data_IF_196666003785
#
_entry.id   IF_196666003785
#
_cell.length_a   1.000
_cell.length_b   1.000
_cell.length_c   1.000
_cell.angle_alpha   90.00
_cell.angle_beta   90.00
_cell.angle_gamma   90.00
#
_symmetry.space_group_name_H-M   'P 1'
#
loop_
_entity.id
_entity.type
_entity.pdbx_description
1 polymer ?
#
# COMPACT_ATOMS: atom_id res chain seq x y z
N UNK A 1 6.25 -7.50 0.36
CA UNK A 1 5.29 -7.01 -0.55
C UNK A 1 6.60 -6.81 -1.83
N UNK A 2 6.65 -6.97 -2.60
CA UNK A 2 8.18 -6.20 -3.90
C UNK A 2 7.48 -5.27 -4.53
N UNK A 3 8.75 -4.26 -4.14
CA UNK A 3 8.04 -3.15 -5.14
C UNK A 3 9.10 -3.42 -6.64
N UNK A 4 8.37 -3.28 -7.49
CA UNK A 4 8.27 -3.43 -8.84
C UNK A 4 8.33 -2.51 -9.81
N UNK A 5 9.12 -1.90 -10.68
CA UNK A 5 9.13 -0.83 -11.90
C UNK A 5 7.81 -0.35 -12.22
N UNK A 6 7.17 0.85 -11.86
CA UNK A 6 6.07 1.16 -12.80
C UNK A 6 6.13 0.77 -14.18
N UNK A 7 4.58 0.38 -14.56
CA UNK A 7 4.51 0.14 -16.09
C UNK A 7 4.83 1.50 -16.93
N UNK A 8 4.88 2.99 -16.37
CA UNK A 8 5.13 3.99 -16.82
C UNK A 8 6.35 5.01 -16.40
N UNK A 9 7.61 3.68 -16.06
CA UNK A 9 8.88 4.08 -15.49
C UNK A 9 9.32 5.44 -16.24
N UNK A 10 8.93 5.28 -17.42
CA UNK A 10 9.33 6.40 -18.11
C UNK A 10 8.84 7.30 -17.79
N UNK A 11 7.79 7.92 -17.67
CA UNK A 11 6.56 9.32 -17.33
C UNK A 11 7.28 9.61 -15.75
N UNK A 12 7.79 8.41 -14.95
CA UNK A 12 7.94 8.88 -13.41
C UNK A 12 8.94 9.33 -13.29
N UNK A 13 10.50 9.05 -14.48
CA UNK A 13 11.46 9.26 -14.16
C UNK A 13 11.72 10.61 -14.72
N UNK A 14 10.51 11.09 -15.91
CA UNK A 14 10.44 11.92 -16.83
C UNK A 14 9.87 12.96 -15.95
N UNK A 15 8.97 13.03 -14.99
CA UNK A 15 8.65 14.16 -14.01
C UNK A 15 9.46 14.18 -12.83
N UNK A 16 10.22 13.39 -12.66
CA UNK A 16 11.37 13.10 -11.58
C UNK A 16 12.10 13.76 -11.66
N UNK A 17 13.11 13.97 -13.14
CA UNK A 17 13.92 14.67 -13.40
C UNK A 17 13.46 16.25 -14.40
N UNK A 18 12.50 16.60 -13.82
CA UNK A 18 11.84 17.53 -14.35
C UNK A 18 10.69 18.48 -13.32
N UNK A 19 11.24 18.54 -12.19
CA UNK A 19 9.99 18.59 -10.96
C UNK A 19 9.71 19.88 -10.91
N UNK A 20 10.90 20.89 -11.52
CA UNK A 20 10.77 22.85 -11.44
C UNK A 20 9.94 23.15 -12.34
N UNK A 21 9.32 21.65 -13.11
CA UNK A 21 8.00 22.45 -14.00
C UNK A 21 7.18 22.39 -13.52
N UNK A 22 6.75 21.62 -12.28
CA UNK A 22 5.55 21.84 -11.37
C UNK A 22 5.63 22.89 -10.07
N UNK A 23 4.36 23.81 -9.97
CA UNK A 23 4.12 24.04 -8.92
C UNK A 23 3.81 24.00 -7.30
N UNK A 24 3.33 22.42 -7.99
CA UNK A 24 3.01 21.32 -7.06
C UNK A 24 3.31 20.13 -6.94
N UNK A 25 3.75 19.46 -5.85
CA UNK A 25 3.81 18.12 -5.63
C UNK A 25 2.93 17.66 -4.91
N UNK A 26 1.72 16.82 -5.04
CA UNK A 26 0.67 16.12 -4.24
C UNK A 26 0.80 15.20 -3.82
N UNK A 27 0.95 14.11 -3.04
CA UNK A 27 1.03 12.65 -2.58
C UNK A 27 0.23 12.23 -1.63
N UNK A 28 -0.34 11.01 -2.04
CA UNK A 28 -0.96 10.17 -1.03
C UNK A 28 -0.69 8.91 -0.48
N UNK A 29 0.44 8.63 -0.41
CA UNK A 29 1.39 7.52 0.22
C UNK A 29 2.71 7.78 0.26
N UNK A 30 3.08 7.42 1.13
CA UNK A 30 4.60 7.44 1.38
C UNK A 30 5.11 6.25 0.73
N UNK A 31 5.03 5.77 -0.19
CA UNK A 31 5.60 4.91 -1.22
C UNK A 31 5.65 5.33 -2.22
N UNK A 32 4.64 6.61 -2.84
CA UNK A 32 4.74 7.06 -4.00
C UNK A 32 5.76 8.04 -3.92
N UNK A 33 5.82 9.04 -2.86
CA UNK A 33 7.06 9.47 -2.26
C UNK A 33 8.23 8.80 -2.45
N UNK A 34 8.24 7.38 -2.01
CA UNK A 34 9.88 6.84 -2.10
C UNK A 34 10.04 6.58 -3.40
N UNK A 35 9.55 6.65 -4.60
CA UNK A 35 9.17 5.45 -5.76
C UNK A 35 9.89 6.90 -6.63
N UNK A 36 8.78 8.24 -6.27
CA UNK A 36 9.58 9.79 -6.80
C UNK A 36 10.80 9.62 -6.47
N UNK A 37 11.26 9.96 -5.12
CA UNK A 37 12.05 9.97 -4.71
C UNK A 37 13.37 9.18 -5.23
N UNK A 38 13.25 8.45 -5.54
CA UNK A 38 14.36 6.81 -6.27
C UNK A 38 13.87 7.00 -7.59
N UNK A 39 13.60 7.89 -8.07
CA UNK A 39 13.36 7.47 -10.08
C UNK A 39 14.15 9.30 -10.25
N UNK A 40 14.18 10.73 -9.20
CA UNK A 40 14.64 11.82 -9.20
C UNK A 40 16.01 11.72 -9.43
N UNK A 41 17.09 12.38 -10.36
CA UNK A 41 18.33 12.91 -10.17
C UNK A 41 18.90 13.74 -9.62
N UNK A 42 17.92 14.47 -8.95
CA UNK A 42 18.64 15.99 -8.46
C UNK A 42 17.81 16.61 -7.06
N UNK A 43 17.76 16.94 -6.33
CA UNK A 43 17.30 17.45 -4.95
C UNK A 43 15.81 18.01 -4.76
N UNK A 44 15.26 18.26 -4.15
CA UNK A 44 13.63 18.52 -4.21
C UNK A 44 14.10 19.83 -4.67
N UNK A 45 13.36 20.92 -5.49
CA UNK A 45 13.71 21.75 -5.94
C UNK A 45 12.13 23.00 -5.26
N UNK A 46 13.48 24.06 -3.95
CA UNK A 46 12.82 24.79 -3.51
C UNK A 46 11.49 25.67 -3.85
N UNK A 47 11.41 25.77 -5.14
CA UNK A 47 10.11 26.63 -5.86
C UNK A 47 8.98 25.74 -5.77
N UNK A 48 8.76 24.46 -5.28
CA UNK A 48 8.09 23.57 -5.97
C UNK A 48 7.34 22.72 -4.33
N UNK A 49 6.24 23.55 -4.31
CA UNK A 49 5.52 23.46 -2.95
C UNK A 49 4.88 21.64 -2.95
N UNK A 50 5.01 21.52 -1.87
CA UNK A 50 4.90 20.05 -1.32
C UNK A 50 3.10 20.19 -0.43
N UNK A 51 2.65 19.11 -0.47
CA UNK A 51 1.05 18.68 -0.34
C UNK A 51 0.96 16.90 0.21
N UNK A 52 0.86 17.07 1.51
CA UNK A 52 0.36 15.21 1.87
C UNK A 52 -0.61 14.73 2.67
N UNK A 53 -1.26 13.61 2.10
CA UNK A 53 -2.28 12.58 3.02
C UNK A 53 -1.77 12.06 4.01
N UNK A 54 -1.60 13.05 5.19
CA UNK A 54 -1.54 12.45 6.29
C UNK A 54 -0.05 12.62 6.61
N UNK A 55 0.30 12.41 8.11
CA UNK A 55 1.51 12.88 8.63
C UNK A 55 2.64 12.13 7.96
N UNK A 56 2.71 10.62 8.08
CA UNK A 56 3.30 9.41 7.30
C UNK A 56 3.68 10.05 6.10
N UNK A 57 2.75 10.08 5.47
CA UNK A 57 3.39 10.83 3.94
C UNK A 57 4.44 12.24 3.87
N UNK A 58 3.91 12.86 5.18
CA UNK A 58 4.74 14.71 4.54
C UNK A 58 5.80 14.15 5.31
N UNK A 59 6.36 13.51 6.52
CA UNK A 59 7.53 12.97 6.99
C UNK A 59 8.42 12.17 5.98
N UNK A 60 7.69 11.23 4.90
CA UNK A 60 8.33 10.86 4.14
C UNK A 60 9.01 11.92 3.04
N UNK A 61 7.98 13.06 2.48
CA UNK A 61 8.42 13.77 1.86
C UNK A 61 9.81 15.23 2.31
N UNK A 62 9.48 15.29 3.72
CA UNK A 62 10.57 16.05 4.17
C UNK A 62 12.09 15.14 4.32
N UNK A 63 11.96 13.97 4.64
CA UNK A 63 13.31 12.68 4.60
C UNK A 63 13.35 12.72 3.24
N UNK A 64 12.86 12.98 1.96
CA UNK A 64 12.83 12.75 0.84
C UNK A 64 13.38 14.32 0.05
N UNK A 65 13.79 15.03 1.40
CA UNK A 65 14.27 16.62 1.40
C UNK A 65 13.67 17.64 0.89
N UNK A 66 12.19 17.71 0.70
CA UNK A 66 11.10 18.48 0.43
C UNK A 66 11.18 19.87 1.35
N UNK A 67 11.17 20.91 1.02
CA UNK A 67 11.22 22.37 1.81
C UNK A 67 11.23 23.54 0.94
N UNK A 68 10.01 24.23 1.52
CA UNK A 68 9.34 24.23 2.79
C UNK A 68 8.55 22.95 3.00
N UNK A 69 8.16 22.28 4.31
CA UNK A 69 7.41 21.45 5.09
C UNK A 69 6.11 21.27 4.05
N UNK A 70 5.85 20.32 4.00
CA UNK A 70 4.33 20.03 3.50
C UNK A 70 3.21 20.41 3.51
N UNK A 71 2.60 20.77 2.98
CA UNK A 71 1.03 20.99 3.56
C UNK A 71 0.26 19.92 4.40
N UNK A 72 -0.02 19.48 4.93
CA UNK A 72 -0.77 18.81 5.24
C UNK A 72 -2.18 19.30 5.97
N UNK A 73 -3.69 18.67 5.50
CA UNK A 73 -5.13 18.64 6.36
C UNK A 73 -5.03 18.31 7.65
N UNK A 74 -6.59 19.37 8.26
CA UNK A 74 -6.51 18.95 9.46
C UNK A 74 -7.49 17.77 9.33
N UNK A 75 -7.23 16.62 9.48
CA UNK A 75 -7.57 15.67 9.76
C UNK A 75 -7.38 13.92 8.88
N UNK A 76 -8.08 13.38 8.53
CA UNK A 76 -7.38 11.97 7.86
C UNK A 76 -8.00 11.73 6.82
N UNK A 77 -6.88 11.48 5.73
CA UNK A 77 -7.71 11.16 4.47
C UNK A 77 -7.32 12.57 3.32
N UNK A 78 -8.04 12.08 2.04
CA UNK A 78 -7.93 13.05 1.05
C UNK A 78 -8.56 14.34 1.33
N UNK A 79 -10.02 14.14 1.85
CA UNK A 79 -10.80 15.36 1.93
C UNK A 79 -10.60 16.28 3.08
N UNK A 80 -9.22 15.83 3.90
CA UNK A 80 -8.49 16.62 4.94
C UNK A 80 -7.82 17.89 4.17
N UNK A 81 -6.97 16.76 3.59
CA UNK A 81 -6.50 17.77 2.25
C UNK A 81 -6.91 18.66 1.76
N UNK A 82 -8.28 18.14 0.94
CA UNK A 82 -8.62 19.34 -0.04
C UNK A 82 -8.93 20.38 0.58
N UNK A 83 -9.45 20.02 2.00
CA UNK A 83 -9.94 21.64 2.87
C UNK A 83 -8.75 22.77 2.99
N UNK A 84 -7.62 22.11 3.30
CA UNK A 84 -6.50 22.82 3.42
C UNK A 84 -5.82 23.67 2.44
N UNK A 85 -5.86 22.91 0.93
CA UNK A 85 -6.03 22.88 -0.62
C UNK A 85 -6.72 23.93 -1.05
N UNK A 86 -8.07 24.08 -0.92
CA UNK A 86 -8.94 24.57 -1.37
C UNK A 86 -9.05 26.24 -1.03
N UNK A 87 -8.55 26.53 -0.29
CA UNK A 87 -8.16 27.89 0.03
C UNK A 87 -7.21 28.83 -1.05
N UNK A 88 -6.29 27.85 -1.84
CA UNK A 88 -5.36 28.18 -2.40
C UNK A 88 -5.74 28.14 -3.85
N UNK A 89 -5.12 29.53 -4.19
CA UNK A 89 -5.69 29.74 -5.74
C UNK A 89 -4.74 29.06 -6.74
N UNK A 90 -5.64 28.24 -8.06
CA UNK A 90 -5.01 27.03 -8.72
C UNK A 90 -5.59 27.02 -9.83
N UNK A 91 -5.86 28.34 -10.25
CA UNK A 91 -5.76 28.53 -12.25
C UNK A 91 -4.20 28.59 -12.64
N UNK A 92 -3.95 27.69 -13.39
CA UNK A 92 -3.07 27.64 -14.21
C UNK A 92 -1.84 26.97 -13.45
N UNK A 93 -1.92 26.56 -12.15
CA UNK A 93 -1.15 25.81 -11.44
C UNK A 93 -0.58 24.49 -12.25
N UNK A 94 0.67 24.16 -12.28
CA UNK A 94 0.87 22.99 -12.88
C UNK A 94 1.31 22.11 -11.26
N UNK A 95 0.46 20.98 -11.77
CA UNK A 95 0.32 19.85 -10.38
C UNK A 95 1.06 18.61 -10.49
N UNK A 96 1.84 17.95 -10.04
CA UNK A 96 1.88 16.50 -10.24
C UNK A 96 1.70 15.88 -9.56
N UNK A 97 0.57 14.72 -9.88
CA UNK A 97 0.38 13.39 -8.47
C UNK A 97 0.61 12.12 -8.79
N UNK A 98 1.70 11.69 -8.09
CA UNK A 98 2.22 10.64 -7.85
C UNK A 98 0.76 9.41 -7.45
N UNK A 99 0.25 8.39 -8.48
CA UNK A 99 -0.74 7.89 -8.12
C UNK A 99 -0.39 6.24 -8.02
N UNK A 100 -1.51 5.78 -8.25
CA UNK A 100 -1.56 3.94 -8.44
C UNK A 100 -2.31 3.89 -9.88
N UNK A 101 -2.14 3.05 -10.30
CA UNK A 101 -3.64 2.35 -11.23
C UNK A 101 -4.85 1.95 -10.48
N UNK A 102 -5.68 2.63 -10.91
CA UNK A 102 -6.61 2.68 -9.86
C UNK A 102 -7.11 3.02 -8.91
N UNK A 103 -6.69 4.19 -8.87
CA UNK A 103 -6.19 4.56 -7.21
C UNK A 103 -7.48 5.67 -7.18
N UNK A 104 -7.70 6.20 -5.85
CA UNK A 104 -9.12 6.88 -5.92
C UNK A 104 -8.34 8.32 -6.77
N UNK A 105 -9.30 9.20 -7.43
CA UNK A 105 -8.55 10.37 -7.79
C UNK A 105 -9.47 11.44 -7.46
N UNK A 106 -10.16 11.45 -6.43
CA UNK A 106 -10.72 12.45 -5.53
C UNK A 106 -9.62 14.17 -5.39
N UNK A 107 -8.39 14.32 -5.11
CA UNK A 107 -7.75 15.48 -5.03
C UNK A 107 -7.15 15.81 -6.46
N UNK A 108 -6.87 14.72 -7.41
CA UNK A 108 -6.93 14.89 -8.94
C UNK A 108 -7.84 15.95 -10.02
N UNK A 109 -9.20 15.27 -9.72
CA UNK A 109 -10.11 15.48 -9.86
C UNK A 109 -10.71 17.16 -9.28
N UNK A 110 -10.93 17.18 -8.19
CA UNK A 110 -11.06 18.52 -7.17
C UNK A 110 -10.13 19.61 -7.75
N UNK A 111 -8.50 19.43 -7.92
CA UNK A 111 -8.01 20.40 -8.64
C UNK A 111 -7.67 20.61 -9.90
N UNK A 112 -7.85 19.91 -10.86
CA UNK A 112 -8.99 20.22 -11.63
C UNK A 112 -9.79 21.30 -12.00
N UNK A 113 -11.27 20.42 -11.19
CA UNK A 113 -11.71 21.63 -11.03
C UNK A 113 -11.89 22.79 -10.94
N UNK A 114 -10.69 23.00 -9.91
CA UNK A 114 -10.20 24.50 -9.16
C UNK A 114 -9.38 25.34 -10.31
N UNK A 115 -8.95 24.69 -11.58
CA UNK A 115 -8.38 25.29 -12.67
C UNK A 115 -6.89 24.93 -12.86
N UNK A 116 -6.40 23.94 -11.87
CA UNK A 116 -5.35 23.39 -11.78
C UNK A 116 -4.61 22.75 -13.03
N UNK A 117 -3.48 22.70 -13.77
CA UNK A 117 -2.88 21.59 -14.61
C UNK A 117 -2.51 20.30 -14.20
N UNK A 118 -3.32 19.18 -14.07
CA UNK A 118 -2.76 17.91 -12.87
C UNK A 118 -2.32 17.10 -14.29
N UNK A 119 -1.44 16.38 -13.58
CA UNK A 119 -0.28 15.60 -14.34
C UNK A 119 -0.29 14.51 -13.43
N UNK A 120 -0.81 13.48 -13.93
CA UNK A 120 -0.83 12.17 -12.83
C UNK A 120 0.23 11.20 -13.51
N UNK A 121 1.31 10.84 -12.43
CA UNK A 121 2.27 9.64 -12.96
C UNK A 121 2.11 8.54 -11.95
N UNK A 122 2.11 7.16 -12.39
CA UNK A 122 1.43 5.81 -12.05
C UNK A 122 3.19 5.63 -11.42
N UNK A 123 3.04 6.26 -9.74
CA UNK A 123 4.49 6.11 -9.18
C UNK A 123 4.76 4.78 -8.68
N UNK A 124 4.05 4.02 -8.26
CA UNK A 124 3.67 2.30 -7.68
C UNK A 124 2.70 1.55 -8.63
N UNK A 125 2.88 0.10 -8.54
CA UNK A 125 1.78 -0.99 -8.91
C UNK A 125 1.97 -1.46 -7.58
N UNK A 126 0.92 -2.42 -7.12
CA UNK A 126 1.22 -3.11 -6.37
C UNK A 126 0.63 -4.68 -7.21
N UNK A 127 2.38 -5.19 -7.44
CA UNK A 127 2.25 -6.33 -8.06
C UNK A 127 1.50 -7.57 -7.34
N UNK A 128 1.19 -8.50 -7.20
CA UNK A 128 1.03 -10.06 -7.24
C UNK A 128 2.35 -10.25 -7.06
N UNK A 129 2.62 -10.97 -5.60
CA UNK A 129 4.38 -11.96 -5.86
C UNK A 129 3.78 -12.87 -6.33
N UNK A 130 5.01 -13.18 -7.32
CA UNK A 130 5.29 -14.84 -8.28
C UNK A 130 4.94 -15.69 -7.26
N UNK A 131 4.31 -16.50 -7.68
CA UNK A 131 3.96 -18.09 -6.62
C UNK A 131 5.51 -18.41 -6.58
N UNK A 132 6.67 -18.59 -6.86
CA UNK A 132 7.84 -19.10 -6.70
C UNK A 132 8.36 -18.25 -5.90
N UNK A 133 8.46 -17.09 -5.40
CA UNK A 133 9.13 -16.10 -4.17
C UNK A 133 8.46 -16.52 -3.18
N UNK A 134 6.62 -16.77 -3.31
CA UNK A 134 5.80 -16.67 -1.71
C UNK A 134 6.45 -18.53 -1.71
N UNK A 135 6.24 -19.15 -2.42
CA UNK A 135 6.93 -20.59 -1.98
C UNK A 135 8.29 -20.82 -1.20
N UNK A 136 9.49 -20.01 -2.26
CA UNK A 136 10.39 -19.53 -1.28
C UNK A 136 10.50 -19.33 0.21
N UNK A 137 9.55 -18.35 -0.04
CA UNK A 137 10.12 -17.55 1.37
C UNK A 137 9.28 -18.18 2.08
N UNK A 138 8.20 -19.67 2.07
CA UNK A 138 6.99 -20.03 2.78
C UNK A 138 8.21 -21.30 3.39
N UNK A 139 8.92 -21.72 2.81
CA UNK A 139 9.61 -23.07 2.68
C UNK A 139 11.06 -23.04 3.70
N UNK A 140 11.66 -21.44 3.37
CA UNK A 140 12.48 -20.68 4.33
C UNK A 140 12.11 -20.29 5.82
N UNK A 141 10.88 -19.86 5.94
CA UNK A 141 10.19 -19.64 7.08
C UNK A 141 9.88 -21.05 7.72
N UNK A 142 9.09 -22.01 7.48
CA UNK A 142 9.25 -23.05 7.75
C UNK A 142 7.92 -22.91 8.84
N UNK A 143 6.77 -22.08 8.78
CA UNK A 143 5.75 -22.13 9.63
C UNK A 143 5.49 -23.32 9.78
N UNK A 144 4.61 -23.48 11.15
CA UNK A 144 4.21 -24.60 11.92
C UNK A 144 2.13 -23.97 11.98
N UNK A 145 2.55 -22.70 11.68
CA UNK A 145 0.91 -22.32 11.67
C UNK A 145 0.71 -20.29 11.01
N UNK A 146 -0.52 -20.54 10.40
CA UNK A 146 -0.68 -18.87 9.58
C UNK A 146 -1.95 -18.47 10.45
N UNK A 147 -2.04 -17.40 10.04
CA UNK A 147 -3.72 -16.39 10.17
C UNK A 147 -3.41 -15.89 9.04
N UNK A 148 -4.41 -15.97 8.42
CA UNK A 148 -4.97 -15.73 7.01
C UNK A 148 -6.24 -14.24 7.37
N UNK A 149 -5.64 -12.85 6.54
CA UNK A 149 -5.99 -12.12 7.21
C UNK A 149 -6.85 -11.27 6.31
N UNK A 150 -7.09 -11.92 4.76
CA UNK A 150 -7.96 -11.50 3.95
C UNK A 150 -8.33 -12.27 2.73
N UNK A 151 -9.28 -13.05 1.84
CA UNK A 151 -9.87 -13.43 0.84
C UNK A 151 -8.96 -13.33 0.16
N UNK A 152 -8.08 -12.68 -0.17
CA UNK A 152 -6.97 -12.02 -1.62
C UNK A 152 -5.25 -12.79 -1.18
N UNK A 153 -4.93 -12.79 0.10
CA UNK A 153 -4.24 -13.37 0.54
C UNK A 153 -4.36 -15.44 0.51
N UNK A 154 -5.60 -15.44 1.24
CA UNK A 154 -6.12 -16.98 1.42
C UNK A 154 -5.84 -17.49 -0.46
N UNK A 155 -6.64 -16.77 -1.32
CA UNK A 155 -6.58 -17.27 -2.98
C UNK A 155 -4.85 -17.25 -3.08
N UNK A 156 -3.72 -16.17 -2.80
CA UNK A 156 -2.56 -16.23 -3.23
C UNK A 156 -1.83 -17.30 -2.47
N UNK A 157 -1.53 -17.77 -1.87
CA UNK A 157 -1.44 -18.63 -0.97
C UNK A 157 -1.16 -20.19 -1.26
N UNK A 158 -3.41 -20.35 -1.82
CA UNK A 158 -3.97 -21.24 -2.56
C UNK A 158 -3.04 -21.71 -3.72
N UNK A 159 -2.88 -20.29 -4.67
CA UNK A 159 -1.98 -20.49 -5.96
C UNK A 159 -0.71 -20.75 -6.16
N UNK A 160 -0.33 -19.98 -4.93
CA UNK A 160 1.40 -20.30 -5.09
C UNK A 160 1.67 -21.96 -4.47
N UNK A 161 1.35 -22.37 -3.19
CA UNK A 161 1.47 -23.38 -2.47
C UNK A 161 0.57 -24.98 -2.74
N UNK A 162 -0.75 -24.62 -3.82
CA UNK A 162 -2.02 -25.64 -3.45
C UNK A 162 -2.26 -25.26 -1.55
N UNK A 163 -3.71 -25.88 -2.25
CA UNK A 163 -3.87 -26.20 -0.64
C UNK A 163 -3.58 -26.78 0.20
N UNK A 164 -2.52 -27.76 -0.70
CA UNK A 164 -2.08 -29.21 0.52
C UNK A 164 -0.66 -28.08 1.65
N UNK A 165 -0.09 -27.35 0.79
CA UNK A 165 1.06 -26.24 1.28
C UNK A 165 0.35 -25.81 2.66
N UNK A 166 -0.96 -25.56 2.58
CA UNK A 166 -2.07 -24.69 3.86
C UNK A 166 -2.15 -26.08 5.17
N UNK A 167 -2.68 -27.07 4.15
CA UNK A 167 -3.36 -28.11 5.04
C UNK A 167 -2.40 -28.78 5.89
N UNK A 168 -0.78 -28.49 5.63
CA UNK A 168 0.47 -29.32 6.02
C UNK A 168 0.60 -28.92 7.62
N UNK A 169 0.12 -27.56 7.65
CA UNK A 169 0.45 -26.69 8.99
C UNK A 169 -0.75 -27.43 10.12
N UNK A 170 0.36 -26.89 11.07
CA UNK A 170 -0.62 -27.64 12.57
C UNK A 170 -1.73 -26.63 12.41
N UNK A 171 -1.91 -25.48 12.57
CA UNK A 171 -3.41 -24.56 12.49
C UNK A 171 -3.08 -23.50 11.97
N UNK A 172 -4.03 -23.20 10.93
CA UNK A 172 -4.59 -22.37 9.85
C UNK A 172 -6.10 -21.32 10.56
N UNK A 173 -5.63 -20.21 11.07
CA UNK A 173 -7.03 -19.07 11.37
C UNK A 173 -7.00 -18.07 10.09
N UNK A 174 -8.42 -18.35 9.77
CA UNK A 174 -9.21 -17.43 9.19
C UNK A 174 -9.29 -15.84 10.24
N UNK A 175 -8.99 -14.72 9.43
CA UNK A 175 -9.22 -13.68 10.18
C UNK A 175 -10.46 -13.60 10.53
N UNK A 176 -11.53 -13.81 9.87
CA UNK A 176 -12.73 -13.75 9.42
C UNK A 176 -13.35 -14.54 8.30
N UNK A 177 -14.88 -14.48 8.49
CA UNK A 177 -16.06 -14.76 7.34
C UNK A 177 -15.68 -15.07 6.39
N UNK A 178 -15.23 -13.83 5.80
CA UNK A 178 -15.42 -14.09 4.58
C UNK A 178 -13.84 -14.82 3.93
N UNK A 179 -12.70 -14.50 4.49
CA UNK A 179 -11.72 -15.37 4.40
C UNK A 179 -11.75 -16.65 4.90
N UNK A 180 -12.61 -17.21 5.46
CA UNK A 180 -13.08 -18.49 6.00
C UNK A 180 -13.22 -19.24 5.25
N UNK A 181 -14.66 -18.53 4.08
CA UNK A 181 -15.39 -18.95 3.05
C UNK A 181 -13.93 -19.34 1.48
N UNK A 182 -13.49 -18.27 1.84
CA UNK A 182 -12.43 -18.46 0.58
C UNK A 182 -11.45 -19.71 0.24
N UNK A 183 -11.16 -19.84 1.67
CA UNK A 183 -10.06 -21.15 2.13
C UNK A 183 -11.09 -22.80 2.71
N UNK A 184 -12.55 -22.58 2.61
CA UNK A 184 -13.51 -24.15 2.27
C UNK A 184 -13.26 -24.26 0.90
N UNK A 185 -13.92 -22.71 0.15
CA UNK A 185 -13.80 -23.04 -1.13
C UNK A 185 -12.80 -24.01 -1.50
N UNK A 186 -11.54 -23.69 -1.35
CA UNK A 186 -10.34 -24.02 -1.80
C UNK A 186 -9.89 -25.87 -1.11
N UNK A 187 -10.91 -25.87 -0.06
CA UNK A 187 -10.76 -27.11 0.53
C UNK A 187 -9.14 -27.16 1.68
N UNK A 188 -8.97 -26.21 1.98
CA UNK A 188 -8.24 -25.87 3.27
C UNK A 188 -8.51 -25.72 4.74
N UNK A 189 -8.40 -26.74 5.63
CA UNK A 189 -8.82 -26.73 7.12
C UNK A 189 -8.42 -25.63 7.44
N UNK A 190 -9.37 -24.83 8.45
CA UNK A 190 -8.86 -24.50 9.39
C UNK A 190 -9.67 -23.81 10.15
N UNK A 191 -9.68 -22.46 11.08
CA UNK A 191 -10.52 -22.22 12.26
C UNK A 191 -10.57 -20.70 11.71
N UNK A 192 -11.64 -20.16 12.27
CA UNK A 192 -12.32 -18.79 12.35
C UNK A 192 -11.88 -17.91 13.11
N UNK A 193 -11.27 -16.67 13.60
CA UNK A 193 -11.03 -15.83 14.66
C UNK A 193 -12.78 -15.40 15.70
N UNK A 194 -12.77 -15.38 16.50
CA UNK A 194 -14.34 -15.08 17.12
C UNK A 194 -14.68 -13.82 16.38
N UNK A 195 -13.65 -12.77 15.93
CA UNK A 195 -13.77 -11.33 15.83
C UNK A 195 -12.73 -10.88 15.11
N UNK A 196 -13.32 -9.90 13.72
CA UNK A 196 -12.10 -10.03 12.39
C UNK A 196 -11.16 -8.92 13.22
N UNK A 197 -10.61 -9.64 13.76
CA UNK A 197 -9.26 -8.52 14.38
C UNK A 197 -7.91 -9.80 14.48
N UNK A 198 -6.63 -8.89 14.07
CA UNK A 198 -5.41 -9.89 14.51
C UNK A 198 -5.19 -10.25 15.89
N UNK A 199 -5.54 -9.99 17.54
CA UNK A 199 -5.22 -9.97 18.75
C UNK A 199 -6.20 -11.55 18.40
N UNK A 200 -7.51 -11.26 18.42
CA UNK A 200 -8.25 -12.87 18.15
C UNK A 200 -7.73 -13.87 17.27
N UNK A 201 -7.27 -13.68 16.32
CA UNK A 201 -6.86 -14.45 15.68
C UNK A 201 -5.62 -14.90 15.91
N UNK A 202 -4.64 -14.03 16.54
CA UNK A 202 -3.44 -14.76 17.36
C UNK A 202 -3.84 -15.42 18.54
N UNK A 203 -4.97 -15.05 19.38
CA UNK A 203 -5.18 -16.02 20.25
C UNK A 203 -6.13 -17.14 20.04
N UNK A 204 -6.33 -17.42 18.81
CA UNK A 204 -7.21 -18.77 18.42
C UNK A 204 -6.21 -19.70 17.84
N UNK A 205 -5.00 -19.40 17.64
CA UNK A 205 -3.58 -19.38 16.97
C UNK A 205 -3.04 -19.77 17.82
N UNK A 206 -2.84 -19.34 18.69
CA UNK A 206 -2.34 -19.50 20.58
C UNK A 206 -2.86 -20.84 21.01
N UNK A 207 -3.72 -20.77 21.12
CA UNK A 207 -4.76 -22.19 21.79
C UNK A 207 -4.77 -23.21 21.37
N UNK A 208 -4.66 -23.56 20.16
CA UNK A 208 -4.05 -24.73 18.89
C UNK A 208 -3.32 -24.75 18.68
N UNK A 209 -2.08 -24.50 19.07
CA UNK A 209 -0.53 -24.62 19.33
C UNK A 209 -1.13 -25.28 20.65
N UNK A 210 -1.26 -24.79 22.07
CA UNK A 210 -1.29 -25.09 22.74
C UNK A 210 -1.87 -26.92 23.35
N UNK A 211 -3.30 -26.94 22.70
CA UNK A 211 -3.90 -28.37 22.23
C UNK A 211 -2.81 -30.12 21.78
N UNK A 212 -2.33 -29.41 20.91
CA UNK A 212 -1.14 -30.13 20.30
C UNK A 212 0.02 -30.75 21.07
N UNK A 213 0.15 -30.83 22.26
CA UNK A 213 0.91 -31.65 22.92
C UNK A 213 0.04 -32.26 24.61
N UNK A 214 0.08 -33.53 24.21
CA UNK A 214 1.22 -34.19 24.65
C UNK A 214 1.56 -35.21 23.80
N UNK A 215 2.56 -35.07 23.08
CA UNK A 215 3.56 -36.54 23.05
C UNK A 215 4.03 -37.09 23.71
N UNK A 216 4.79 -38.25 24.23
CA UNK A 216 5.12 -39.54 24.75
C UNK A 216 5.85 -39.26 25.59
#
# INVERSE_FOLDING_TARGET
MDEHRPANATALVNAAASLEQFDWVIVSSARAVAALAGARATRWPRAVRTAAVGARTAEALVAAGADPAPLVGAGEGADALWTALSALEWTNRRVLVPTVPGGRRVLAEALRAAGAIVTEVEAYRMAPRPPERIRADWHAARPDAAVIASPSVASTLVEALGPGGLSALKAVVAIGPTTAATLAAAGVPHHVAPRADFHEAARTLAALRDTALPGP
#
